data_IF_568429205126
#
_entry.id   IF_568429205126
#
_cell.length_a   1.000
_cell.length_b   1.000
_cell.length_c   1.000
_cell.angle_alpha   90.00
_cell.angle_beta   90.00
_cell.angle_gamma   90.00
#
_symmetry.space_group_name_H-M   'P 1'
#
loop_
_entity.id
_entity.type
_entity.pdbx_description
1 polymer ?
#
# COMPACT_ATOMS: atom_id res chain seq x y z
N UNK A 1 -21.31 2.91 -30.89
CA UNK A 1 -20.37 2.05 -30.48
C UNK A 1 -20.12 1.76 -28.82
N UNK A 2 -20.48 0.68 -28.58
CA UNK A 2 -20.63 0.50 -27.11
C UNK A 2 -18.89 -0.19 -27.18
N UNK A 3 -17.91 0.92 -26.54
CA UNK A 3 -16.68 0.10 -26.30
C UNK A 3 -16.59 -1.38 -24.88
N UNK A 4 -16.94 -2.37 -26.13
CA UNK A 4 -16.89 -3.77 -24.73
C UNK A 4 -15.63 -3.45 -23.89
N UNK A 5 -15.71 -3.04 -23.01
CA UNK A 5 -15.21 -3.22 -22.08
C UNK A 5 -15.02 -4.74 -21.11
N UNK A 6 -13.70 -5.41 -21.37
CA UNK A 6 -13.53 -6.65 -20.86
C UNK A 6 -14.51 -6.48 -19.25
N UNK A 7 -15.16 -7.91 -19.28
CA UNK A 7 -15.58 -8.01 -18.11
C UNK A 7 -14.59 -7.86 -17.20
N UNK A 8 -14.98 -7.55 -15.55
CA UNK A 8 -14.31 -7.33 -14.61
C UNK A 8 -13.79 -8.22 -14.14
N UNK A 9 -12.27 -8.73 -13.81
CA UNK A 9 -12.15 -9.92 -13.15
C UNK A 9 -12.17 -9.63 -11.84
N UNK A 10 -12.56 -10.77 -11.22
CA UNK A 10 -13.22 -11.15 -9.94
C UNK A 10 -11.68 -11.56 -9.45
N UNK A 11 -11.10 -10.58 -8.53
CA UNK A 11 -9.91 -10.59 -8.10
C UNK A 11 -10.38 -10.72 -6.75
N UNK A 12 -9.77 -11.77 -5.70
CA UNK A 12 -10.09 -11.66 -4.60
C UNK A 12 -9.59 -10.05 -3.50
N UNK A 13 -10.26 -10.18 -2.29
CA UNK A 13 -10.04 -8.54 -1.78
C UNK A 13 -8.46 -8.16 -1.84
N UNK A 14 -7.76 -8.84 -2.21
CA UNK A 14 -6.08 -8.53 -1.97
C UNK A 14 -5.34 -8.04 -0.98
N UNK A 15 -6.27 -8.41 0.21
CA UNK A 15 -5.25 -7.91 1.54
C UNK A 15 -4.83 -9.36 2.13
N UNK A 16 -4.74 -10.11 1.40
CA UNK A 16 -3.97 -11.70 2.20
C UNK A 16 -4.31 -11.76 3.69
N UNK A 17 -5.43 -11.25 3.84
CA UNK A 17 -5.99 -11.54 5.28
C UNK A 17 -5.87 -10.40 6.47
N UNK A 18 -4.81 -9.29 5.80
CA UNK A 18 -4.47 -8.48 6.58
C UNK A 18 -5.87 -7.32 6.88
N UNK A 19 -5.75 -7.28 8.11
CA UNK A 19 -7.28 -6.35 8.45
C UNK A 19 -6.41 -4.63 8.94
N UNK A 20 -7.08 -3.76 8.34
CA UNK A 20 -7.09 -2.31 8.52
C UNK A 20 -7.00 -2.04 10.26
N UNK A 21 -6.38 -1.32 11.16
CA UNK A 21 -6.97 -1.23 12.07
C UNK A 21 -7.55 -0.02 12.23
N UNK A 22 -7.86 1.02 13.00
CA UNK A 22 -9.29 2.11 12.90
C UNK A 22 -8.11 3.39 12.81
N UNK A 23 -8.53 4.60 12.37
CA UNK A 23 -7.74 5.51 11.78
C UNK A 23 -7.65 6.32 13.13
N UNK A 24 -6.71 7.04 13.19
CA UNK A 24 -5.79 8.22 14.82
C UNK A 24 -5.96 9.43 13.99
N UNK A 25 -6.24 10.50 14.55
CA UNK A 25 -5.77 11.67 14.31
C UNK A 25 -4.25 12.00 13.65
N UNK A 26 -3.81 12.92 13.46
CA UNK A 26 -2.67 13.38 13.23
C UNK A 26 -2.43 14.32 13.59
N UNK A 27 -1.30 14.90 14.65
CA UNK A 27 -0.60 16.18 15.49
C UNK A 27 0.10 17.11 13.99
N UNK A 28 0.32 16.42 13.03
CA UNK A 28 0.66 17.29 12.17
C UNK A 28 0.36 18.44 11.42
N UNK A 29 -0.76 19.17 11.71
CA UNK A 29 -0.82 20.79 11.81
C UNK A 29 -2.27 21.12 10.47
N UNK A 30 -2.80 19.80 11.16
CA UNK A 30 -3.60 19.45 9.50
C UNK A 30 -4.63 18.95 10.48
N UNK A 31 -5.38 20.23 11.58
CA UNK A 31 -6.53 19.85 12.06
C UNK A 31 -7.47 19.03 10.78
N UNK A 32 -8.49 17.79 11.70
CA UNK A 32 -8.99 17.43 10.72
C UNK A 32 -8.32 16.19 9.87
N UNK A 33 -7.21 15.90 10.17
CA UNK A 33 -6.37 14.66 9.31
C UNK A 33 -6.27 13.39 10.14
N UNK A 34 -6.60 12.17 9.82
CA UNK A 34 -6.48 10.83 10.26
C UNK A 34 -5.79 10.38 9.80
N UNK A 35 -4.93 9.21 10.55
CA UNK A 35 -4.11 8.13 9.34
C UNK A 35 -4.43 6.91 9.81
N UNK A 36 -4.09 5.79 8.99
CA UNK A 36 -3.85 4.33 9.76
C UNK A 36 -2.62 3.81 10.07
N UNK A 37 -2.54 3.64 11.24
CA UNK A 37 -0.91 3.53 12.29
C UNK A 37 -1.06 1.69 11.77
N UNK A 38 -0.09 1.73 10.62
CA UNK A 38 0.40 0.37 10.57
C UNK A 38 1.69 -0.41 10.94
N UNK A 39 1.68 -1.40 12.03
CA UNK A 39 2.93 -1.59 12.87
C UNK A 39 3.41 -2.73 11.90
N UNK A 40 4.95 -2.27 11.32
CA UNK A 40 5.78 -3.38 10.27
C UNK A 40 7.11 -3.66 11.00
N UNK A 41 7.63 -5.14 10.58
CA UNK A 41 8.94 -4.80 11.64
C UNK A 41 9.81 -3.93 10.74
N UNK A 42 10.24 -3.95 9.88
CA UNK A 42 10.86 -3.05 8.85
C UNK A 42 10.11 -2.66 7.82
N UNK A 43 9.83 -1.36 7.12
CA UNK A 43 9.21 -0.96 5.73
C UNK A 43 10.45 -0.75 4.82
N UNK A 44 11.42 -1.36 4.85
CA UNK A 44 12.75 -1.26 4.46
C UNK A 44 13.32 -2.45 4.01
N UNK A 45 13.53 -2.38 2.51
CA UNK A 45 13.67 -3.05 1.62
C UNK A 45 15.15 -3.61 0.60
N UNK A 46 15.93 -4.57 1.14
CA UNK A 46 16.83 -4.72 0.16
C UNK A 46 16.95 -4.82 -1.41
N UNK A 47 17.56 -3.79 -1.89
CA UNK A 47 17.53 -4.37 -3.44
C UNK A 47 17.88 -5.63 -3.98
N UNK A 48 17.48 -6.05 -5.13
CA UNK A 48 18.60 -7.33 -5.31
C UNK A 48 20.06 -7.09 -6.19
N UNK A 49 20.38 -7.25 -6.30
CA UNK A 49 21.71 -7.06 -7.01
C UNK A 49 21.97 -7.04 -8.68
N UNK A 50 20.83 -7.43 -8.96
CA UNK A 50 20.45 -7.71 -10.31
C UNK A 50 19.66 -6.37 -10.86
N UNK A 51 19.11 -5.48 -10.09
CA UNK A 51 18.23 -4.38 -10.05
C UNK A 51 19.15 -3.38 -10.76
N UNK A 52 19.13 -2.53 -11.63
CA UNK A 52 19.68 -1.40 -12.22
C UNK A 52 19.91 -0.36 -11.24
N UNK A 53 18.85 -0.02 -10.59
CA UNK A 53 18.88 1.00 -9.81
C UNK A 53 19.56 1.44 -8.54
N UNK A 54 20.33 2.28 -8.43
CA UNK A 54 21.28 3.30 -7.76
C UNK A 54 21.73 2.91 -6.09
N UNK A 55 20.77 2.58 -5.55
CA UNK A 55 20.50 2.43 -4.23
C UNK A 55 20.16 0.74 -3.55
N UNK A 56 21.13 0.47 -2.57
CA UNK A 56 21.30 -0.82 -2.16
C UNK A 56 19.59 -1.20 -0.53
N UNK A 57 18.73 -0.05 -1.04
CA UNK A 57 17.73 -0.06 0.26
C UNK A 57 16.56 0.53 -0.66
N UNK A 58 15.53 0.04 -0.22
CA UNK A 58 13.99 0.88 -0.59
C UNK A 58 13.15 0.97 0.39
N UNK A 59 12.39 2.18 0.35
CA UNK A 59 10.95 2.12 1.39
C UNK A 59 9.82 1.72 0.40
N UNK A 60 9.11 1.17 1.17
CA UNK A 60 7.95 0.16 0.52
C UNK A 60 6.72 0.77 1.55
N UNK A 61 5.92 2.06 1.69
CA UNK A 61 5.24 2.73 2.48
C UNK A 61 3.97 1.48 2.44
N UNK A 62 3.85 0.72 1.61
CA UNK A 62 2.25 0.09 1.14
C UNK A 62 2.74 -1.23 2.30
N UNK A 63 3.86 -1.77 3.24
CA UNK A 63 3.96 -2.88 3.69
C UNK A 63 2.75 -2.89 4.79
N UNK A 64 1.98 -3.63 5.03
CA UNK A 64 1.15 -4.06 6.09
C UNK A 64 -0.62 -3.43 5.46
N UNK A 65 -0.11 -2.41 4.51
CA UNK A 65 -1.83 -1.78 3.97
C UNK A 65 -2.66 -2.76 3.12
N UNK A 66 -3.63 -2.81 3.41
CA UNK A 66 -4.48 -3.52 2.88
C UNK A 66 -5.71 -2.61 1.66
N UNK A 67 -5.20 -1.54 1.19
CA UNK A 67 -6.04 -0.81 0.49
C UNK A 67 -5.56 -1.54 -0.98
N UNK A 68 -6.88 -1.50 -1.24
CA UNK A 68 -6.71 -2.43 -2.62
C UNK A 68 -6.55 -1.67 -3.89
N UNK A 69 -6.31 -0.65 -3.82
CA UNK A 69 -5.74 0.57 -4.51
C UNK A 69 -5.59 0.02 -6.34
N UNK A 70 -6.74 0.61 -6.99
CA UNK A 70 -6.33 0.48 -8.62
C UNK A 70 -5.84 2.18 -8.96
N UNK A 71 -4.76 1.39 -9.93
CA UNK A 71 -4.23 2.48 -10.57
C UNK A 71 -4.45 2.60 -11.69
#
# INVERSE_FOLDING_TARGET
MPLGLPEPVQRGSGRAGLKLPEPVPIEAGTDDAFAIEIQAKSIINRVPGESQVPFQWTVNPYRGCTHACQY
#
